data_IF_271435477889
#
_entry.id   IF_271435477889
#
_cell.length_a   1.000
_cell.length_b   1.000
_cell.length_c   1.000
_cell.angle_alpha   90.00
_cell.angle_beta   90.00
_cell.angle_gamma   90.00
#
_symmetry.space_group_name_H-M   'P 1'
#
loop_
_entity.id
_entity.type
_entity.pdbx_description
1 polymer ?
#
# COMPACT_ATOMS: atom_id res chain seq x y z
N UNK A 1 -5.31 -8.63 -3.33
CA UNK A 1 -3.99 -8.21 -3.35
C UNK A 1 -4.46 -7.43 -4.92
N UNK A 2 -3.43 -6.47 -5.05
CA UNK A 2 -3.49 -5.41 -6.50
C UNK A 2 -2.25 -4.93 -6.85
N UNK A 3 -2.26 -4.28 -7.82
CA UNK A 3 -0.92 -3.99 -8.35
C UNK A 3 -1.02 -3.01 -7.82
N UNK A 4 0.19 -1.85 -7.34
CA UNK A 4 0.15 -0.50 -6.98
C UNK A 4 0.71 0.20 -8.25
N UNK A 5 -0.30 1.26 -9.10
CA UNK A 5 0.19 1.91 -10.26
C UNK A 5 1.83 2.44 -10.51
N UNK A 6 2.47 2.63 -9.21
CA UNK A 6 3.26 3.38 -8.84
C UNK A 6 4.59 2.14 -8.62
N UNK A 7 4.68 1.09 -9.02
CA UNK A 7 5.72 0.15 -9.78
C UNK A 7 5.99 0.35 -11.14
N UNK A 8 4.80 1.01 -11.90
CA UNK A 8 5.03 0.94 -13.29
C UNK A 8 6.37 2.39 -13.74
N UNK A 9 7.00 1.93 -14.29
CA UNK A 9 8.52 2.96 -14.43
C UNK A 9 9.46 3.19 -12.97
N UNK A 10 9.43 1.91 -11.91
CA UNK A 10 10.34 2.83 -10.57
C UNK A 10 11.63 3.04 -11.45
N UNK A 11 12.23 3.92 -11.00
CA UNK A 11 13.81 4.15 -11.16
C UNK A 11 14.32 2.74 -10.29
N UNK A 12 14.99 2.04 -11.32
CA UNK A 12 15.85 1.13 -10.75
C UNK A 12 17.44 1.61 -10.20
N UNK A 13 17.66 3.11 -10.11
CA UNK A 13 18.43 3.35 -9.61
C UNK A 13 18.10 3.57 -7.49
N UNK A 14 17.00 3.21 -7.70
CA UNK A 14 16.34 4.00 -6.56
C UNK A 14 16.11 2.26 -5.60
N UNK A 15 16.63 1.25 -6.35
CA UNK A 15 16.85 -0.03 -5.65
C UNK A 15 17.92 -0.75 -5.12
N UNK A 16 18.10 -0.98 -4.28
CA UNK A 16 19.89 -1.95 -4.28
C UNK A 16 19.44 -2.90 -3.48
N UNK A 17 20.92 -4.12 -3.71
CA UNK A 17 20.68 -5.52 -3.10
C UNK A 17 21.60 -5.75 -2.92
N UNK A 18 22.13 -6.17 -1.20
CA UNK A 18 22.92 -6.99 -0.57
C UNK A 18 22.79 -8.43 -0.69
N UNK A 19 24.37 -8.82 -1.41
CA UNK A 19 24.33 -10.70 -1.16
C UNK A 19 25.50 -10.77 -0.58
N UNK A 20 25.17 -11.91 0.27
CA UNK A 20 25.72 -12.72 1.11
C UNK A 20 26.13 -14.21 0.60
N UNK A 21 27.52 -14.42 0.10
CA UNK A 21 27.77 -15.91 0.07
C UNK A 21 26.47 -16.82 -1.40
N UNK A 22 26.52 -16.02 -2.41
CA UNK A 22 25.71 -16.01 -3.55
C UNK A 22 23.76 -15.87 -3.42
N UNK A 23 23.38 -15.24 -2.22
CA UNK A 23 22.13 -15.21 -1.61
C UNK A 23 21.70 -13.87 -1.18
N UNK A 24 20.75 -13.36 -1.44
CA UNK A 24 20.30 -11.84 -1.13
C UNK A 24 19.95 -12.09 0.32
N UNK A 25 20.95 -11.25 0.87
CA UNK A 25 20.53 -10.71 2.53
C UNK A 25 19.83 -9.75 3.00
N UNK A 26 19.86 -8.77 1.38
CA UNK A 26 19.21 -7.55 1.86
C UNK A 26 18.66 -6.92 0.73
N UNK A 27 17.14 -5.94 0.80
CA UNK A 27 16.88 -5.17 -0.41
C UNK A 27 16.16 -4.04 0.41
N UNK A 28 16.67 -2.95 -0.22
CA UNK A 28 15.67 -1.47 0.01
C UNK A 28 15.53 -0.84 -1.44
N UNK A 29 14.03 -0.73 -0.84
CA UNK A 29 13.14 0.26 -2.24
C UNK A 29 11.93 0.67 -1.74
N UNK A 30 11.23 1.35 -2.71
CA UNK A 30 10.40 1.94 -2.71
C UNK A 30 9.01 1.30 -2.99
N UNK A 31 8.27 1.26 -2.43
CA UNK A 31 6.68 0.96 -2.97
C UNK A 31 5.29 1.74 -2.82
N UNK A 32 5.56 2.53 -2.81
CA UNK A 32 4.31 3.81 -3.27
C UNK A 32 4.93 5.20 -4.34
N UNK A 33 5.14 6.21 -3.66
CA UNK A 33 6.22 7.13 -4.10
C UNK A 33 7.17 7.38 -3.29
N UNK A 34 8.37 7.79 -4.33
CA UNK A 34 9.71 8.58 -3.72
C UNK A 34 9.74 9.29 -2.81
N UNK A 35 10.54 9.16 -1.51
CA UNK A 35 10.34 9.27 -0.34
C UNK A 35 10.17 8.78 0.79
N UNK A 36 9.70 7.55 0.30
CA UNK A 36 9.12 6.06 1.55
C UNK A 36 9.97 5.36 0.78
N UNK A 37 10.74 4.46 2.25
CA UNK A 37 11.54 3.62 1.72
C UNK A 37 10.62 2.61 2.54
N UNK A 38 10.91 1.43 2.00
CA UNK A 38 11.29 -0.22 2.83
C UNK A 38 12.33 -1.00 2.87
N UNK A 39 12.36 -1.94 3.55
CA UNK A 39 13.59 -2.60 4.02
C UNK A 39 12.96 -4.30 4.32
N UNK A 40 14.06 -5.14 3.66
CA UNK A 40 13.59 -6.68 3.84
C UNK A 40 15.28 -6.95 4.16
N UNK A 41 15.30 -7.42 5.36
CA UNK A 41 16.92 -7.58 5.83
C UNK A 41 16.72 -9.24 6.85
N UNK A 42 17.62 -9.84 6.37
CA UNK A 42 17.86 -11.11 6.98
C UNK A 42 18.61 -10.73 8.30
N UNK A 43 18.13 -11.57 9.42
CA UNK A 43 18.13 -10.98 10.89
C UNK A 43 19.44 -11.84 11.34
N UNK A 44 20.43 -12.14 10.49
CA UNK A 44 21.83 -12.40 10.76
C UNK A 44 22.58 -11.00 9.80
N UNK A 45 22.34 -10.31 9.24
CA UNK A 45 22.74 -9.24 8.70
C UNK A 45 22.49 -7.98 9.28
N UNK A 46 22.05 -7.93 10.48
CA UNK A 46 21.60 -6.50 10.95
C UNK A 46 22.57 -5.16 10.82
N UNK A 47 23.70 -5.16 10.74
CA UNK A 47 25.01 -5.02 10.84
C UNK A 47 24.47 -3.91 9.00
N UNK A 48 24.02 -4.68 8.02
CA UNK A 48 23.49 -3.61 6.88
C UNK A 48 22.64 -2.41 6.98
N UNK A 49 21.86 -2.25 8.26
CA UNK A 49 20.94 -1.56 8.79
C UNK A 49 21.39 -0.31 8.39
N UNK A 50 22.36 0.54 9.21
CA UNK A 50 23.28 1.62 8.68
C UNK A 50 23.59 1.90 7.06
N UNK A 51 23.96 1.06 6.80
CA UNK A 51 24.22 1.07 5.45
C UNK A 51 23.02 1.31 4.24
N UNK A 52 21.77 0.84 4.85
CA UNK A 52 20.67 0.06 3.54
C UNK A 52 19.90 1.36 4.28
N UNK A 53 19.99 2.34 5.41
CA UNK A 53 19.21 3.72 5.41
C UNK A 53 20.05 4.44 4.80
N UNK A 54 21.48 4.78 4.95
CA UNK A 54 21.99 5.38 3.77
C UNK A 54 22.00 5.56 2.78
N UNK A 55 22.26 4.35 2.00
CA UNK A 55 21.67 4.00 0.44
C UNK A 55 20.27 4.83 0.33
N UNK A 56 19.02 4.49 1.16
CA UNK A 56 17.80 4.98 1.11
C UNK A 56 17.66 6.76 1.02
N UNK A 57 18.31 6.92 1.94
CA UNK A 57 18.65 8.61 1.79
C UNK A 57 19.53 9.20 0.47
N UNK A 58 20.11 8.86 -0.42
CA UNK A 58 20.98 9.17 -1.37
C UNK A 58 20.14 9.11 -2.68
N UNK A 59 19.10 7.76 -2.77
CA UNK A 59 18.74 7.49 -4.20
C UNK A 59 17.02 7.43 -4.17
N UNK A 60 16.37 7.55 -2.92
CA UNK A 60 14.57 7.31 -2.65
C UNK A 60 14.59 8.10 -1.79
N UNK A 61 15.11 9.47 -1.66
CA UNK A 61 14.90 10.47 -0.85
C UNK A 61 14.08 11.43 -2.03
N UNK A 62 12.84 11.96 -1.60
CA UNK A 62 11.91 13.28 -2.13
C UNK A 62 12.50 14.66 -1.81
N UNK A 63 11.53 16.23 -2.43
CA UNK A 63 12.20 17.41 -2.03
C UNK A 63 10.05 17.45 -1.93
N UNK A 64 10.04 17.63 -0.71
CA UNK A 64 8.46 17.76 -0.36
C UNK A 64 9.24 19.73 0.07
N UNK A 65 7.86 20.58 -0.33
CA UNK A 65 7.90 21.93 0.17
C UNK A 65 9.24 22.81 0.34
N UNK A 66 10.19 22.20 -0.72
CA UNK A 66 11.55 22.24 -0.91
C UNK A 66 12.35 21.56 0.42
N UNK A 67 11.89 20.81 1.18
CA UNK A 67 12.72 20.24 2.27
C UNK A 67 12.91 19.17 1.75
N UNK A 68 14.20 18.33 1.22
CA UNK A 68 14.71 17.17 0.85
C UNK A 68 14.25 16.14 2.41
N UNK A 69 13.80 15.38 2.31
CA UNK A 69 13.10 14.59 3.03
C UNK A 69 12.57 12.83 2.40
N UNK A 70 13.27 11.53 3.65
CA UNK A 70 13.03 10.17 3.61
C UNK A 70 11.85 10.01 4.63
N UNK A 71 11.21 8.91 4.03
CA UNK A 71 10.26 8.66 5.63
C UNK A 71 10.69 6.93 5.22
N UNK A 72 11.33 6.16 6.36
CA UNK A 72 12.01 5.34 6.69
C UNK A 72 9.96 4.10 7.33
N UNK A 73 10.16 3.06 7.07
CA UNK A 73 8.81 2.37 7.77
C UNK A 73 9.74 1.21 8.14
N UNK A 74 9.66 1.20 9.60
CA UNK A 74 10.47 0.53 10.63
C UNK A 74 9.96 -0.18 11.43
N UNK A 75 9.76 -1.63 11.44
CA UNK A 75 9.18 -2.20 12.40
C UNK A 75 8.99 -1.82 14.11
N UNK A 76 7.83 -1.83 14.37
CA UNK A 76 8.06 -1.36 15.67
C UNK A 76 8.68 -2.58 16.94
N UNK A 77 8.79 -3.46 16.03
CA UNK A 77 9.43 -4.72 17.39
C UNK A 77 11.01 -4.49 16.92
N UNK A 78 11.39 -3.56 16.34
CA UNK A 78 13.21 -3.88 15.87
C UNK A 78 13.75 -2.39 16.35
N UNK A 79 14.22 -2.62 17.61
CA UNK A 79 14.25 -1.38 18.35
C UNK A 79 16.05 -0.80 17.80
N UNK A 80 16.98 -2.33 17.38
CA UNK A 80 17.95 -1.65 16.76
C UNK A 80 18.01 -0.87 15.95
N UNK A 81 17.04 -0.91 14.72
CA UNK A 81 16.73 -0.38 13.56
C UNK A 81 16.37 0.94 13.60
N UNK A 82 15.39 0.87 15.06
CA UNK A 82 14.65 2.34 15.77
C UNK A 82 15.93 3.14 16.23
N UNK A 83 16.96 2.66 17.15
CA UNK A 83 18.20 3.04 17.76
C UNK A 83 18.80 4.10 16.29
N UNK A 84 19.38 3.00 15.65
CA UNK A 84 20.09 3.80 14.24
C UNK A 84 19.43 4.44 13.40
N UNK A 85 18.12 4.68 13.46
CA UNK A 85 17.29 6.03 12.51
C UNK A 85 17.61 7.04 13.48
N UNK A 86 16.89 6.90 14.67
CA UNK A 86 17.18 7.69 15.71
C UNK A 86 18.66 8.51 16.15
N UNK A 87 19.77 7.61 15.45
CA UNK A 87 21.45 8.33 15.69
C UNK A 87 21.25 8.63 14.50
N UNK A 88 21.02 8.65 13.14
CA UNK A 88 21.00 8.95 11.74
C UNK A 88 20.00 10.48 11.69
N UNK A 89 19.23 10.51 13.41
CA UNK A 89 18.67 12.12 13.56
C UNK A 89 16.86 11.69 12.33
N UNK A 90 16.45 10.75 12.73
CA UNK A 90 15.54 10.57 12.08
C UNK A 90 14.26 10.31 13.31
N UNK A 91 13.54 11.56 13.46
CA UNK A 91 12.09 11.41 14.16
C UNK A 91 11.10 10.67 13.88
N UNK A 92 10.79 9.34 14.82
CA UNK A 92 10.08 9.25 15.08
C UNK A 92 8.91 9.53 14.64
N UNK A 93 7.80 9.40 13.67
CA UNK A 93 6.48 9.98 13.15
C UNK A 93 5.38 9.88 13.92
N UNK A 94 4.20 10.24 14.36
CA UNK A 94 3.09 9.91 14.78
C UNK A 94 2.40 8.83 13.70
N UNK A 95 2.49 8.82 12.90
CA UNK A 95 1.94 7.81 11.89
C UNK A 95 2.60 6.36 11.75
N UNK A 96 1.65 5.66 11.29
CA UNK A 96 1.63 4.04 11.69
C UNK A 96 0.75 3.40 10.64
N UNK A 97 1.02 1.70 10.35
CA UNK A 97 0.69 1.00 9.11
C UNK A 97 0.36 0.25 9.96
N UNK A 98 -0.66 -0.04 11.12
CA UNK A 98 -1.23 -1.27 12.28
C UNK A 98 -1.28 -2.37 10.96
N UNK A 99 -0.71 -3.45 11.29
CA UNK A 99 -0.54 -4.62 10.97
C UNK A 99 -2.27 -5.43 11.83
N UNK A 100 -3.76 -5.58 10.87
CA UNK A 100 -4.58 -6.01 12.28
C UNK A 100 -5.19 -7.36 11.97
N UNK A 101 -5.11 -8.11 12.44
CA UNK A 101 -5.70 -9.51 11.87
C UNK A 101 -7.21 -10.11 13.10
N UNK A 102 -8.38 -10.77 11.83
CA UNK A 102 -9.49 -11.42 12.66
C UNK A 102 -9.63 -12.53 12.28
N UNK A 103 -9.41 -13.26 13.31
CA UNK A 103 -9.84 -14.68 12.96
C UNK A 103 -10.82 -15.65 12.22
N UNK A 104 -11.62 -16.05 11.74
CA UNK A 104 -12.58 -16.19 11.56
C UNK A 104 -12.81 -17.62 11.85
N UNK A 105 -13.63 -18.50 12.96
CA UNK A 105 -13.49 -19.68 13.70
C UNK A 105 -14.82 -20.04 12.72
N UNK A 106 -15.60 -19.02 12.60
CA UNK A 106 -17.43 -19.43 12.54
C UNK A 106 -18.05 -19.06 11.35
N UNK A 107 -18.70 -19.57 10.80
CA UNK A 107 -19.56 -18.97 9.71
C UNK A 107 -20.04 -17.47 9.95
N UNK A 108 -20.15 -16.53 9.04
CA UNK A 108 -20.63 -15.60 9.12
C UNK A 108 -22.04 -15.68 9.30
N UNK A 109 -22.90 -14.74 9.94
CA UNK A 109 -24.34 -14.50 10.16
C UNK A 109 -24.67 -13.95 8.62
N UNK A 110 -26.26 -14.08 8.70
CA UNK A 110 -26.83 -13.81 7.15
C UNK A 110 -26.66 -12.30 7.52
N UNK A 111 -26.83 -11.65 6.10
CA UNK A 111 -26.31 -10.63 5.93
C UNK A 111 -27.75 -9.58 5.43
N UNK A 112 -28.44 -8.69 6.45
CA UNK A 112 -29.94 -8.02 5.73
C UNK A 112 -29.09 -6.43 5.76
N UNK A 113 -29.72 -6.08 4.55
CA UNK A 113 -29.55 -4.81 3.79
C UNK A 113 -30.63 -4.18 4.07
N UNK A 114 -30.54 -3.01 4.21
CA UNK A 114 -31.40 -1.76 4.13
C UNK A 114 -32.63 -2.42 3.00
N UNK A 115 -33.98 -1.61 2.36
CA UNK A 115 -34.66 -1.82 1.14
C UNK A 115 -33.90 -0.37 0.55
N UNK A 116 -33.34 -1.04 -0.79
CA UNK A 116 -32.93 -0.51 -2.23
C UNK A 116 -31.45 -0.30 -2.03
N UNK A 117 -30.78 -1.45 -1.31
CA UNK A 117 -29.55 -1.55 -1.44
C UNK A 117 -29.66 -2.98 -1.79
N UNK A 118 -28.43 -3.20 -2.51
CA UNK A 118 -27.50 -4.87 -2.97
C UNK A 118 -26.62 -4.97 -3.08
N UNK A 119 -26.11 -6.02 -1.98
CA UNK A 119 -24.46 -6.75 -2.56
C UNK A 119 -24.04 -7.52 -3.50
N UNK A 120 -23.36 -6.67 -3.88
CA UNK A 120 -22.27 -7.57 -5.57
C UNK A 120 -21.29 -7.75 -5.06
N UNK A 121 -20.37 -8.88 -5.78
CA UNK A 121 -19.27 -8.90 -6.05
C UNK A 121 -18.44 -8.11 -7.32
N UNK A 122 -17.42 -7.91 -7.60
CA UNK A 122 -16.61 -7.33 -8.98
C UNK A 122 -16.90 -8.33 -9.85
N UNK A 123 -17.27 -9.87 -9.15
CA UNK A 123 -17.64 -10.56 -10.67
C UNK A 123 -18.57 -9.78 -11.91
N UNK A 124 -19.81 -9.65 -10.66
CA UNK A 124 -21.26 -9.77 -11.20
C UNK A 124 -21.59 -7.99 -11.95
N UNK A 125 -20.93 -7.21 -10.78
CA UNK A 125 -20.11 -6.13 -11.83
C UNK A 125 -19.57 -4.97 -11.20
N UNK A 126 -18.62 -4.74 -12.46
CA UNK A 126 -16.72 -4.42 -12.38
C UNK A 126 -17.14 -3.00 -13.27
N UNK A 127 -17.85 -2.08 -13.11
CA UNK A 127 -17.89 -0.86 -13.44
C UNK A 127 -16.75 -0.05 -13.07
N UNK A 128 -15.47 -0.30 -13.46
CA UNK A 128 -14.35 0.89 -13.11
C UNK A 128 -14.36 2.13 -12.43
N UNK A 129 -15.61 3.00 -13.36
CA UNK A 129 -15.90 4.12 -13.15
C UNK A 129 -16.42 4.32 -11.75
N UNK A 130 -17.06 3.58 -11.27
CA UNK A 130 -18.35 3.32 -10.53
C UNK A 130 -17.31 2.96 -9.01
N UNK A 131 -16.34 1.86 -9.74
CA UNK A 131 -15.31 1.19 -8.41
C UNK A 131 -14.42 2.93 -7.80
N UNK A 132 -13.81 3.12 -9.21
CA UNK A 132 -12.99 4.68 -8.54
C UNK A 132 -13.55 6.11 -7.96
N UNK A 133 -14.84 6.18 -8.55
CA UNK A 133 -15.91 7.16 -7.72
C UNK A 133 -15.98 7.10 -6.21
N UNK A 134 -16.50 5.59 -6.05
CA UNK A 134 -17.05 5.21 -4.24
C UNK A 134 -15.86 5.29 -4.03
N UNK A 135 -14.32 4.83 -4.16
CA UNK A 135 -13.31 4.94 -3.52
C UNK A 135 -12.73 6.21 -3.05
N UNK A 136 -12.66 7.10 -4.16
CA UNK A 136 -12.51 8.95 -4.08
C UNK A 136 -13.45 9.06 -3.28
N UNK A 137 -14.64 8.97 -3.27
CA UNK A 137 -15.41 9.74 -2.07
C UNK A 137 -15.25 9.33 -0.36
N UNK A 138 -15.18 7.76 -0.69
CA UNK A 138 -14.97 6.82 0.64
C UNK A 138 -13.55 7.30 1.26
N UNK A 139 -12.40 8.15 0.69
CA UNK A 139 -11.43 8.21 1.40
C UNK A 139 -11.35 9.80 1.24
N UNK A 140 -12.47 10.30 0.95
CA UNK A 140 -12.42 11.99 1.47
C UNK A 140 -11.88 12.87 0.27
N UNK A 141 -11.50 12.49 -1.02
CA UNK A 141 -10.60 12.91 -2.35
C UNK A 141 -11.53 14.06 -2.72
N UNK A 142 -12.71 14.50 -2.19
CA UNK A 142 -14.10 15.27 -2.96
C UNK A 142 -15.46 14.49 -3.88
N UNK A 143 -15.95 15.53 -4.45
CA UNK A 143 -17.39 15.14 -4.87
C UNK A 143 -16.94 14.42 -6.44
N UNK A 144 -16.00 15.48 -7.41
CA UNK A 144 -15.30 15.06 -8.91
C UNK A 144 -14.09 14.41 -8.28
N UNK A 145 -14.26 13.41 -9.59
CA UNK A 145 -12.96 12.81 -9.87
C UNK A 145 -12.38 13.69 -10.41
N UNK A 146 -10.97 13.98 -10.03
CA UNK A 146 -10.42 14.92 -10.85
C UNK A 146 -8.94 14.61 -11.31
N UNK A 147 -9.24 13.15 -11.73
CA UNK A 147 -8.10 12.51 -12.78
C UNK A 147 -9.05 11.09 -13.00
N UNK A 148 -8.53 10.77 -14.27
CA UNK A 148 -9.45 9.49 -14.78
C UNK A 148 -8.55 8.71 -14.42
N UNK A 149 -8.93 7.76 -13.25
CA UNK A 149 -7.99 6.35 -12.61
C UNK A 149 -8.41 5.42 -13.46
N UNK A 150 -9.13 5.34 -14.63
CA UNK A 150 -9.49 4.04 -14.65
C UNK A 150 -8.46 3.02 -15.71
N UNK A 151 -7.35 3.09 -16.31
CA UNK A 151 -6.08 2.61 -16.38
C UNK A 151 -5.39 2.41 -15.17
N UNK A 152 -5.83 3.00 -14.29
CA UNK A 152 -4.89 2.84 -13.09
C UNK A 152 -5.53 1.51 -12.22
N UNK A 153 -6.86 1.46 -12.03
CA UNK A 153 -7.85 0.23 -11.57
C UNK A 153 -7.70 -0.43 -12.28
N UNK A 154 -7.89 -0.72 -13.83
CA UNK A 154 -7.60 -2.02 -14.56
C UNK A 154 -6.26 -2.65 -14.19
N UNK A 155 -5.33 -1.42 -14.25
CA UNK A 155 -4.07 -2.56 -13.82
C UNK A 155 -3.96 -2.90 -12.43
N UNK A 156 -4.17 -1.99 -11.37
CA UNK A 156 -4.52 -2.64 -10.24
C UNK A 156 -5.42 -4.12 -9.87
N UNK A 157 -6.56 -4.18 -10.95
CA UNK A 157 -6.99 -5.43 -11.13
C UNK A 157 -6.42 -6.48 -11.77
N UNK A 158 -5.69 -6.57 -12.77
CA UNK A 158 -4.79 -7.07 -13.56
C UNK A 158 -3.71 -7.75 -12.45
N UNK A 159 -3.64 -8.33 -11.43
CA UNK A 159 -2.76 -8.96 -10.62
C UNK A 159 -3.31 -10.45 -10.48
N UNK A 160 -2.28 -11.11 -10.68
CA UNK A 160 -2.64 -12.85 -11.02
C UNK A 160 -3.23 -13.34 -9.47
N UNK A 161 -3.18 -12.59 -8.50
CA UNK A 161 -3.95 -13.22 -7.39
C UNK A 161 -5.07 -11.78 -7.07
N UNK A 162 -5.39 -11.11 -7.83
CA UNK A 162 -6.61 -10.54 -7.70
C UNK A 162 -8.05 -11.11 -7.89
N UNK A 163 -8.93 -10.83 -6.97
CA UNK A 163 -10.04 -11.47 -6.39
C UNK A 163 -11.39 -10.86 -6.80
N UNK A 164 -12.11 -10.56 -8.07
CA UNK A 164 -13.21 -10.09 -7.84
C UNK A 164 -14.26 -10.30 -7.31
N UNK A 165 -14.00 -11.76 -7.00
CA UNK A 165 -15.55 -12.28 -5.73
C UNK A 165 -15.14 -11.77 -5.08
N UNK A 166 -13.99 -11.60 -3.98
CA UNK A 166 -13.63 -11.08 -2.28
C UNK A 166 -14.05 -9.72 -2.56
N UNK A 167 -13.96 -8.56 -4.04
CA UNK A 167 -14.39 -7.16 -3.82
C UNK A 167 -15.66 -7.31 -3.71
N UNK A 168 -16.10 -6.82 -2.80
CA UNK A 168 -17.69 -6.78 -2.38
C UNK A 168 -17.98 -4.70 -3.03
N UNK A 169 -19.38 -4.90 -3.12
CA UNK A 169 -19.49 -3.45 -3.32
C UNK A 169 -21.15 -3.45 -2.69
N UNK A 170 -21.74 -2.29 -2.57
CA UNK A 170 -22.78 -2.17 -2.28
C UNK A 170 -23.76 -1.47 -3.36
N UNK A 171 -24.75 -1.60 -4.00
CA UNK A 171 -25.22 -0.77 -4.63
C UNK A 171 -26.36 -0.05 -4.65
N UNK A 172 -27.15 0.90 -4.45
CA UNK A 172 -28.33 1.75 -4.17
C UNK A 172 -28.98 1.46 -5.47
N UNK A 173 -30.56 1.99 -5.26
CA UNK A 173 -31.34 1.73 -6.18
C UNK A 173 -30.74 2.61 -7.65
N UNK A 174 -30.44 3.35 -7.46
CA UNK A 174 -29.98 4.36 -8.54
C UNK A 174 -28.71 3.77 -9.56
N UNK A 175 -28.58 2.57 -9.25
CA UNK A 175 -27.57 1.87 -9.68
C UNK A 175 -25.77 2.44 -9.53
N UNK A 176 -25.75 3.59 -8.57
CA UNK A 176 -24.39 3.45 -7.97
C UNK A 176 -23.96 3.06 -6.87
N UNK A 177 -22.73 2.83 -6.74
CA UNK A 177 -22.06 2.11 -5.85
C UNK A 177 -21.92 3.11 -4.51
N UNK A 178 -21.98 2.46 -3.64
CA UNK A 178 -21.98 3.20 -2.49
C UNK A 178 -21.16 2.87 -0.91
N UNK A 179 -20.69 1.84 -1.33
CA UNK A 179 -19.58 1.52 -0.80
C UNK A 179 -18.75 0.31 -1.15
N UNK A 180 -17.54 -0.35 -0.59
CA UNK A 180 -17.00 -0.87 -1.02
C UNK A 180 -15.86 -1.92 0.16
N UNK A 181 -15.69 -3.17 -0.46
CA UNK A 181 -14.71 -3.58 0.56
C UNK A 181 -14.18 -4.60 -0.31
N UNK A 182 -12.33 -4.10 -0.51
CA UNK A 182 -11.42 -5.28 -1.10
C UNK A 182 -11.13 -5.58 -0.15
N UNK A 183 -10.53 -7.39 -0.42
CA UNK A 183 -9.07 -8.17 -0.09
C UNK A 183 -9.01 -8.41 -1.37
#
# INVERSE_FOLDING_TARGET
>A
MNYRPQIRGVDLNSIDVWVANGEIVGVVHPEDSIGTVYFEIDPEYNDLKGEMLQFAEEHISSTEDGVWRLRAFINDMDDEFQSIATDMRYPKSGDSEPMSHFVISDTFPSISLLMGFQLKSLTEDNDLRKVGRVLWRGFNHGEELLRDEFEDRKFMQSALNYRKDLSIVVEASDANFVSYCGM
#
